data_IF_969929522029
#
_entry.id   IF_969929522029
#
_cell.length_a   1.000
_cell.length_b   1.000
_cell.length_c   1.000
_cell.angle_alpha   90.00
_cell.angle_beta   90.00
_cell.angle_gamma   90.00
#
_symmetry.space_group_name_H-M   'P 1'
#
loop_
_entity.id
_entity.type
_entity.pdbx_description
1 polymer ?
#
# COMPACT_ATOMS: atom_id res chain seq x y z
N UNK A 1 3.82 -9.68 21.61
CA UNK A 1 3.41 -9.26 20.22
C UNK A 1 2.33 -8.19 19.73
N UNK A 2 2.54 -7.38 18.99
CA UNK A 2 1.56 -6.86 18.37
C UNK A 2 0.66 -7.53 17.52
N UNK A 3 0.03 -7.16 17.05
CA UNK A 3 -1.89 -7.50 16.53
C UNK A 3 -1.09 -7.99 15.10
N UNK A 4 -0.72 -6.81 14.20
CA UNK A 4 0.05 -7.54 12.78
C UNK A 4 1.01 -8.47 13.30
N UNK A 5 1.98 -8.59 14.07
CA UNK A 5 3.09 -9.74 14.08
C UNK A 5 2.29 -11.66 14.29
N UNK A 6 1.09 -11.18 15.29
CA UNK A 6 0.60 -12.68 15.51
C UNK A 6 -0.45 -12.51 14.39
N UNK A 7 -0.44 -11.62 13.26
CA UNK A 7 -1.77 -11.96 12.25
C UNK A 7 -0.32 -12.67 11.19
N UNK A 8 1.08 -12.27 11.35
CA UNK A 8 1.95 -12.85 10.53
C UNK A 8 2.36 -14.28 10.66
N UNK A 9 2.61 -14.30 11.48
CA UNK A 9 2.32 -15.74 12.78
C UNK A 9 1.31 -16.62 12.15
N UNK A 10 0.09 -16.56 12.30
CA UNK A 10 -0.85 -17.25 12.16
C UNK A 10 -1.24 -18.00 10.56
N UNK A 11 -0.61 -16.61 9.98
CA UNK A 11 -0.27 -16.99 7.92
C UNK A 11 0.88 -17.57 7.92
N UNK A 12 1.88 -17.85 8.74
CA UNK A 12 3.05 -18.52 8.30
C UNK A 12 3.85 -17.72 7.38
N UNK A 13 4.03 -16.36 7.85
CA UNK A 13 4.74 -15.40 7.11
C UNK A 13 6.02 -14.34 7.95
N UNK A 14 6.91 -14.59 7.41
CA UNK A 14 8.36 -13.54 7.81
C UNK A 14 8.14 -12.75 7.93
N UNK A 15 7.80 -12.09 8.86
CA UNK A 15 8.27 -10.49 9.26
C UNK A 15 9.37 -10.21 9.38
N UNK A 16 9.93 -9.41 8.47
CA UNK A 16 11.66 -9.10 7.90
C UNK A 16 11.47 -7.48 7.76
N UNK A 17 12.10 -6.22 8.49
CA UNK A 17 11.55 -5.29 8.16
C UNK A 17 13.33 -4.83 8.18
N UNK A 18 13.40 -3.96 7.38
CA UNK A 18 14.78 -3.72 6.97
C UNK A 18 15.53 -2.77 8.11
N UNK A 19 16.70 -2.35 7.79
CA UNK A 19 16.99 -0.91 8.34
C UNK A 19 16.51 0.07 8.26
N UNK A 20 16.08 1.16 8.85
CA UNK A 20 15.16 2.41 8.30
C UNK A 20 16.18 2.78 7.07
N UNK A 21 15.61 3.76 6.12
CA UNK A 21 16.84 4.25 5.60
C UNK A 21 17.41 3.62 4.19
N UNK A 22 16.71 1.85 3.84
CA UNK A 22 17.07 1.50 2.74
C UNK A 22 15.69 1.66 2.19
N UNK A 23 16.16 2.55 1.31
CA UNK A 23 15.29 2.81 -0.09
C UNK A 23 15.00 1.68 -1.38
N UNK A 24 15.49 1.08 -1.53
CA UNK A 24 15.48 -0.51 -2.52
C UNK A 24 14.04 -1.49 -1.95
N UNK A 25 13.66 -1.53 -0.34
CA UNK A 25 12.82 -2.15 -0.15
C UNK A 25 11.45 -1.66 -0.10
N UNK A 26 11.31 0.03 -0.25
CA UNK A 26 10.24 0.75 -0.99
C UNK A 26 10.14 0.61 -2.08
N UNK A 27 11.08 0.90 -3.27
CA UNK A 27 11.42 1.68 -4.32
C UNK A 27 10.38 0.91 -5.18
N UNK A 28 9.86 -0.33 -5.39
CA UNK A 28 9.06 -1.22 -5.73
C UNK A 28 7.50 -0.34 -5.73
N UNK A 29 7.22 -0.57 -4.39
CA UNK A 29 6.07 0.01 -4.19
C UNK A 29 5.96 1.24 -4.18
N UNK A 30 6.78 2.20 -4.25
CA UNK A 30 6.68 3.70 -4.64
C UNK A 30 6.77 3.70 -6.05
N UNK A 31 7.17 3.50 -7.08
CA UNK A 31 6.95 2.77 -8.08
C UNK A 31 5.52 2.62 -8.33
N UNK A 32 5.20 1.67 -8.18
CA UNK A 32 3.82 0.72 -8.20
C UNK A 32 2.59 1.91 -8.03
N UNK A 33 2.96 2.34 -7.20
CA UNK A 33 1.71 3.33 -6.44
C UNK A 33 1.97 5.10 -7.33
N UNK A 34 3.27 5.32 -7.53
CA UNK A 34 3.31 6.41 -8.37
C UNK A 34 2.69 6.13 -9.38
N UNK A 35 2.75 5.34 -10.08
CA UNK A 35 2.14 5.25 -11.37
C UNK A 35 0.39 4.75 -11.07
N UNK A 36 0.03 4.06 -10.39
CA UNK A 36 -1.60 3.78 -10.22
C UNK A 36 -1.99 5.62 -10.07
N UNK A 37 -1.46 6.26 -9.05
CA UNK A 37 -1.90 7.85 -8.88
C UNK A 37 -1.71 8.41 -10.30
N UNK A 38 -0.55 8.32 -10.58
CA UNK A 38 -0.44 8.84 -11.64
C UNK A 38 -2.11 8.79 -12.75
N UNK A 39 -2.08 7.50 -13.25
CA UNK A 39 -3.00 7.29 -14.40
C UNK A 39 -4.39 7.10 -13.58
N UNK A 40 -4.71 6.64 -12.54
CA UNK A 40 -6.28 6.14 -11.84
C UNK A 40 -6.82 7.79 -11.65
N UNK A 41 -5.62 8.45 -10.55
CA UNK A 41 -5.99 9.15 -9.42
C UNK A 41 -6.13 10.49 -9.83
N UNK A 42 -4.82 11.16 -10.47
CA UNK A 42 -4.63 12.64 -10.53
C UNK A 42 -5.34 13.26 -12.28
N UNK A 43 -6.05 12.29 -12.94
CA UNK A 43 -7.04 13.00 -13.64
C UNK A 43 -8.18 12.99 -13.00
N UNK A 44 -8.55 12.70 -12.38
CA UNK A 44 -10.38 12.97 -11.40
C UNK A 44 -10.06 13.71 -10.61
N UNK A 45 -11.21 14.66 -10.66
CA UNK A 45 -11.50 15.27 -8.94
C UNK A 45 -12.36 14.18 -8.20
N UNK A 46 -12.26 13.85 -6.74
CA UNK A 46 -13.46 13.43 -6.09
C UNK A 46 -13.73 14.61 -5.41
N UNK A 47 -15.71 14.77 -5.27
CA UNK A 47 -16.04 15.74 -4.95
C UNK A 47 -16.13 14.97 -3.51
N UNK A 48 -16.09 14.04 -2.99
CA UNK A 48 -16.62 13.28 -1.61
C UNK A 48 -16.09 11.97 -1.98
N UNK A 49 -15.41 11.72 -1.03
CA UNK A 49 -15.06 10.08 -0.29
C UNK A 49 -16.13 8.80 -0.99
N UNK A 50 -17.11 9.06 -0.85
CA UNK A 50 -17.61 8.20 -1.71
C UNK A 50 -18.02 7.96 -3.04
N UNK A 51 -17.45 8.71 -3.58
CA UNK A 51 -17.22 9.53 -5.28
C UNK A 51 -15.73 8.81 -5.49
N UNK A 52 -15.02 8.58 -4.69
CA UNK A 52 -13.64 8.08 -5.06
C UNK A 52 -13.29 6.39 -4.59
N UNK A 53 -14.47 5.89 -3.53
CA UNK A 53 -14.99 4.73 -3.45
C UNK A 53 -15.01 3.36 -4.83
N UNK A 54 -14.49 2.68 -5.52
CA UNK A 54 -14.54 2.02 -6.22
C UNK A 54 -15.24 1.50 -6.46
N UNK A 55 -15.98 1.15 -7.87
CA UNK A 55 -17.01 0.47 -8.05
C UNK A 55 -16.71 -0.84 -8.42
N UNK A 56 -16.04 -1.34 -7.53
CA UNK A 56 -15.99 -2.90 -8.12
C UNK A 56 -17.18 -3.71 -7.26
N UNK A 57 -17.58 -4.82 -8.23
CA UNK A 57 -19.14 -5.51 -7.38
C UNK A 57 -18.64 -6.20 -6.21
#
# INVERSE_FOLDING_TARGET
MGDYQRALQQATIAGGMSRRGTCWDNAVAESFFGTLKSELIHPRIFSTLRSAAPSWP
#
